data_IF_173020312482
#
_entry.id   IF_173020312482
#
_cell.length_a   1.000
_cell.length_b   1.000
_cell.length_c   1.000
_cell.angle_alpha   90.00
_cell.angle_beta   90.00
_cell.angle_gamma   90.00
#
_symmetry.space_group_name_H-M   'P 1'
#
loop_
_entity.id
_entity.type
_entity.pdbx_description
1 polymer ?
#
# COMPACT_ATOMS: atom_id res chain seq x y z
N UNK A 1 10.32 -0.13 -2.49
CA UNK A 1 10.11 -1.27 -1.87
C UNK A 1 11.62 -1.32 -0.67
N UNK A 2 12.52 -1.67 -1.89
CA UNK A 2 14.19 -1.61 -1.63
C UNK A 2 14.62 -0.51 -0.64
N UNK A 3 14.44 0.34 -1.29
CA UNK A 3 15.11 1.50 -0.23
C UNK A 3 14.35 1.96 1.10
N UNK A 4 12.86 2.22 0.80
CA UNK A 4 11.97 2.02 2.29
C UNK A 4 11.78 1.20 3.35
N UNK A 5 11.71 -0.29 2.60
CA UNK A 5 11.03 -1.30 3.85
C UNK A 5 12.05 -2.20 3.92
N UNK A 6 13.26 -2.49 2.91
CA UNK A 6 14.68 -3.15 3.90
C UNK A 6 15.56 -2.91 4.75
N UNK A 7 15.48 -1.34 5.17
CA UNK A 7 16.13 -0.80 5.80
C UNK A 7 15.36 -0.95 7.26
N UNK A 8 14.15 -0.58 7.32
CA UNK A 8 12.80 -0.96 7.97
C UNK A 8 12.68 -2.34 8.74
N UNK A 9 13.01 -3.24 7.48
CA UNK A 9 13.11 -5.11 8.19
C UNK A 9 14.42 -4.86 9.04
N UNK A 10 15.22 -4.75 8.88
CA UNK A 10 16.76 -4.88 9.24
C UNK A 10 17.00 -4.30 10.73
N UNK A 11 16.25 -2.87 10.57
CA UNK A 11 15.81 -2.34 12.07
C UNK A 11 15.20 -3.10 12.90
N UNK A 12 14.72 -3.92 12.74
CA UNK A 12 13.68 -4.55 13.56
C UNK A 12 14.15 -5.62 14.75
N UNK A 13 15.19 -5.94 14.31
CA UNK A 13 15.90 -7.40 15.16
C UNK A 13 17.23 -7.11 14.46
N UNK A 14 18.08 -7.74 15.57
CA UNK A 14 19.83 -7.84 15.16
C UNK A 14 19.75 -9.11 14.08
N UNK A 15 18.81 -10.19 14.15
CA UNK A 15 18.72 -11.32 13.50
C UNK A 15 18.45 -11.02 12.41
N UNK A 16 17.33 -9.88 12.12
CA UNK A 16 17.12 -9.39 10.11
C UNK A 16 17.98 -8.44 9.58
N UNK A 17 19.64 -7.58 10.13
CA UNK A 17 20.24 -7.19 9.40
C UNK A 17 20.96 -7.38 8.19
N UNK A 18 20.87 -8.89 8.02
CA UNK A 18 21.19 -9.15 7.03
C UNK A 18 20.18 -9.48 5.48
N UNK A 19 18.72 -9.13 5.72
CA UNK A 19 17.65 -9.57 5.23
C UNK A 19 17.70 -8.40 3.83
N UNK A 20 17.48 -8.88 2.78
CA UNK A 20 17.41 -8.36 1.37
C UNK A 20 15.95 -8.90 0.48
N UNK A 21 15.70 -8.13 -0.02
CA UNK A 21 14.90 -8.28 -1.09
C UNK A 21 15.59 -8.94 -2.86
N UNK A 22 15.43 -10.22 -3.02
CA UNK A 22 16.17 -10.62 -3.95
C UNK A 22 15.37 -10.52 -5.26
N UNK A 23 14.24 -10.60 -5.29
CA UNK A 23 12.71 -10.25 -6.67
C UNK A 23 11.89 -9.64 -6.22
N UNK A 24 11.46 -8.70 -6.76
CA UNK A 24 10.37 -8.13 -7.08
C UNK A 24 9.29 -7.80 -7.61
N UNK A 25 8.92 -8.72 -8.02
CA UNK A 25 7.61 -8.71 -9.52
C UNK A 25 6.18 -8.89 -9.06
N UNK A 26 5.51 -7.57 -9.25
CA UNK A 26 4.42 -7.07 -8.48
C UNK A 26 3.14 -7.72 -9.15
N UNK A 27 3.37 -8.49 -10.21
CA UNK A 27 2.36 -8.99 -11.22
C UNK A 27 2.05 -8.50 -12.28
N UNK A 28 0.88 -8.67 -13.42
CA UNK A 28 0.39 -8.00 -13.87
C UNK A 28 -1.19 -7.71 -13.83
N UNK A 29 -1.97 -8.93 -12.96
CA UNK A 29 -3.56 -8.35 -12.94
C UNK A 29 -3.31 -7.13 -11.76
N UNK A 30 -4.05 -6.23 -12.16
CA UNK A 30 -4.62 -5.36 -11.30
C UNK A 30 -5.66 -5.04 -10.46
N UNK A 31 -5.56 -4.83 -9.22
CA UNK A 31 -6.67 -4.91 -8.14
C UNK A 31 -8.36 -4.11 -8.31
N UNK A 32 -9.04 -4.57 -8.31
CA UNK A 32 -10.38 -4.22 -8.69
C UNK A 32 -10.98 -3.77 -7.61
N UNK A 33 -11.52 -2.57 -7.92
CA UNK A 33 -12.53 -1.73 -7.18
C UNK A 33 -14.47 -2.02 -7.55
N UNK A 34 -14.72 -2.81 -6.45
CA UNK A 34 -16.47 -3.45 -6.46
C UNK A 34 -17.22 -2.35 -5.99
N UNK A 35 -16.17 -1.26 -5.23
CA UNK A 35 -17.63 -0.24 -4.73
C UNK A 35 -16.44 0.87 -3.93
N UNK A 36 -17.64 2.17 -4.29
CA UNK A 36 -17.09 3.33 -3.99
C UNK A 36 -18.00 3.57 -2.93
N UNK A 37 -17.60 4.10 -1.86
CA UNK A 37 -18.61 5.59 -1.05
C UNK A 37 -17.69 6.52 -0.56
N UNK A 38 -18.39 7.76 -1.20
CA UNK A 38 -18.07 8.81 -0.68
C UNK A 38 -18.94 9.31 0.70
N UNK A 39 -17.70 10.01 1.42
CA UNK A 39 -17.94 10.22 2.95
C UNK A 39 -18.02 11.84 3.09
N UNK A 40 -18.62 12.93 3.13
CA UNK A 40 -18.73 14.03 3.27
C UNK A 40 -18.83 14.77 4.46
N UNK A 41 -18.12 15.36 5.10
CA UNK A 41 -18.37 15.84 6.66
C UNK A 41 -19.00 17.09 6.09
N UNK A 42 -20.58 17.25 6.49
CA UNK A 42 -21.31 18.66 6.60
C UNK A 42 -20.55 19.92 7.92
N UNK A 43 -19.88 19.27 8.77
CA UNK A 43 -18.60 20.22 9.69
C UNK A 43 -17.69 20.43 9.27
N UNK A 44 -16.60 19.28 8.26
CA UNK A 44 -15.39 19.56 8.10
C UNK A 44 -15.54 19.65 6.50
N UNK A 45 -15.79 21.16 5.74
CA UNK A 45 -15.74 21.09 4.51
C UNK A 45 -14.48 20.91 3.69
N UNK A 46 -13.34 20.96 4.64
CA UNK A 46 -12.04 20.86 3.97
C UNK A 46 -11.66 19.44 4.00
N UNK A 47 -12.62 18.33 3.93
CA UNK A 47 -12.26 17.02 3.85
C UNK A 47 -13.36 16.02 3.42
N UNK A 48 -12.41 15.27 2.68
CA UNK A 48 -13.27 14.21 1.74
C UNK A 48 -12.62 13.07 1.96
N UNK A 49 -13.82 11.79 2.45
CA UNK A 49 -13.12 10.51 2.56
C UNK A 49 -13.82 9.61 1.54
N UNK A 50 -13.30 8.79 1.09
CA UNK A 50 -13.28 8.00 0.27
C UNK A 50 -13.12 6.09 0.64
N UNK A 51 -14.31 5.77 0.59
CA UNK A 51 -13.90 4.38 1.66
C UNK A 51 -14.09 3.13 -0.37
N UNK A 52 -12.73 2.97 -0.72
CA UNK A 52 -13.27 1.90 -1.78
C UNK A 52 -12.80 0.18 -1.23
N UNK A 53 -13.77 -0.31 -1.75
CA UNK A 53 -13.90 -1.89 -1.95
C UNK A 53 -13.11 -2.78 -2.96
N UNK A 54 -11.87 -2.71 -2.20
CA UNK A 54 -10.41 -3.33 -3.06
C UNK A 54 -10.71 -4.75 -3.10
N UNK A 55 -10.60 -5.45 -4.59
CA UNK A 55 -10.25 -7.18 -4.14
C UNK A 55 -9.01 -6.96 -5.17
N UNK A 56 -8.20 -7.50 -4.65
CA UNK A 56 -6.75 -7.95 -5.41
C UNK A 56 -6.78 -9.44 -5.21
N UNK A 57 -6.49 -10.51 -6.60
CA UNK A 57 -5.64 -11.85 -6.15
C UNK A 57 -4.83 -11.59 -7.09
N UNK A 58 -3.47 -11.49 -6.91
CA UNK A 58 -2.04 -10.90 -7.75
C UNK A 58 -1.75 -11.89 -8.16
N UNK A 59 -0.69 -12.05 -9.03
CA UNK A 59 0.35 -13.08 -9.42
C UNK A 59 1.64 -12.33 -9.32
N UNK A 60 1.74 -12.06 -7.78
CA UNK A 60 2.97 -11.41 -7.72
C UNK A 60 3.63 -12.32 -7.23
N UNK A 61 5.36 -12.16 -7.26
CA UNK A 61 6.25 -12.92 -6.74
C UNK A 61 7.19 -11.90 -6.19
N UNK A 62 7.35 -12.29 -4.89
CA UNK A 62 8.82 -11.71 -3.66
C UNK A 62 9.16 -12.57 -3.37
N UNK A 63 10.23 -12.29 -3.47
CA UNK A 63 11.47 -13.20 -2.72
C UNK A 63 12.95 -12.54 -2.27
N UNK A 64 13.05 -13.30 -0.85
CA UNK A 64 13.96 -12.40 -0.24
C UNK A 64 14.84 -13.41 0.57
N UNK A 65 16.06 -12.78 0.67
CA UNK A 65 16.89 -13.78 1.45
C UNK A 65 17.46 -13.32 2.73
N UNK A 66 17.56 -14.26 3.47
CA UNK A 66 18.39 -13.76 5.06
C UNK A 66 19.30 -15.29 5.65
N UNK A 67 20.38 -14.48 5.66
CA UNK A 67 21.72 -15.71 6.26
C UNK A 67 21.59 -16.95 5.42
N UNK A 68 21.34 -16.43 4.31
CA UNK A 68 21.63 -17.87 3.31
C UNK A 68 20.30 -18.27 2.67
N UNK A 69 19.04 -18.55 3.96
CA UNK A 69 17.81 -18.79 3.53
C UNK A 69 17.16 -18.04 2.76
N UNK A 70 16.52 -18.82 1.89
CA UNK A 70 15.48 -18.07 0.60
C UNK A 70 13.91 -18.36 1.16
N UNK A 71 13.76 -16.94 1.03
CA UNK A 71 11.96 -16.98 1.16
C UNK A 71 11.58 -16.34 0.35
N UNK A 72 10.27 -16.73 0.11
CA UNK A 72 9.13 -15.89 -1.04
C UNK A 72 7.65 -15.92 -0.60
N UNK A 73 7.09 -14.89 -1.61
CA UNK A 73 5.77 -14.93 -1.23
C UNK A 73 5.11 -15.46 -3.10
N UNK A 74 4.75 -16.06 -2.90
CA UNK A 74 3.68 -16.55 -5.00
C UNK A 74 2.02 -16.43 -4.66
N UNK A 75 1.85 -15.35 -5.34
CA UNK A 75 0.87 -14.35 -5.39
C UNK A 75 0.09 -13.68 -3.81
N UNK A 76 -0.58 -12.77 -4.13
CA UNK A 76 -1.02 -12.22 -2.80
C UNK A 76 -2.65 -12.11 -3.13
N UNK A 77 -3.18 -12.73 -1.88
CA UNK A 77 -4.80 -11.71 -2.07
C UNK A 77 -4.98 -11.04 -0.76
N UNK A 78 -5.27 -10.13 -1.06
CA UNK A 78 -6.12 -8.99 -0.41
C UNK A 78 -7.34 -8.31 -0.84
N UNK A 79 -8.49 -8.33 -0.04
CA UNK A 79 -10.02 -8.09 -0.02
C UNK A 79 -10.54 -7.14 1.53
N UNK A 80 -10.42 -6.05 1.30
CA UNK A 80 -11.12 -5.06 2.22
C UNK A 80 -11.51 -3.75 1.35
N UNK A 81 -11.66 -2.67 2.62
CA UNK A 81 -11.92 -1.51 2.28
C UNK A 81 -10.70 -0.30 2.32
N UNK A 82 -10.22 0.03 1.40
CA UNK A 82 -9.01 1.51 1.45
C UNK A 82 -9.97 2.42 1.37
N UNK A 83 -9.65 3.34 2.61
CA UNK A 83 -9.64 4.50 2.87
C UNK A 83 -8.96 5.16 2.55
N UNK A 84 -9.36 6.80 1.61
CA UNK A 84 -8.71 7.25 0.92
C UNK A 84 -9.75 9.00 1.52
N UNK A 85 -8.41 9.88 2.32
CA UNK A 85 -8.85 11.14 2.65
C UNK A 85 -7.76 12.00 1.69
N UNK A 86 -9.03 13.07 1.19
CA UNK A 86 -8.21 14.45 0.63
C UNK A 86 -8.66 15.39 1.44
N UNK A 87 -7.47 15.89 2.24
CA UNK A 87 -6.81 17.03 3.25
C UNK A 87 -6.22 17.10 3.12
N UNK A 88 -5.74 19.11 3.35
CA UNK A 88 -6.70 19.80 2.98
C UNK A 88 -7.29 20.18 1.68
N UNK A 89 -8.84 20.63 1.49
CA UNK A 89 -9.12 21.12 0.42
C UNK A 89 -8.72 22.21 0.14
N UNK A 90 -8.02 22.81 -0.68
CA UNK A 90 -7.76 24.23 -1.62
C UNK A 90 -8.92 24.42 -2.16
N UNK A 91 -8.86 26.01 -1.95
CA UNK A 91 -9.83 27.07 -3.54
C UNK A 91 -9.27 26.70 -4.64
N UNK A 92 -8.24 27.12 -4.67
CA UNK A 92 -7.65 26.86 -5.81
C UNK A 92 -7.06 25.43 -6.58
N UNK A 93 -6.71 25.31 -7.97
CA UNK A 93 -5.44 23.95 -8.27
C UNK A 93 -4.59 23.96 -7.25
N UNK A 94 -4.37 23.02 -7.28
CA UNK A 94 -4.48 21.28 -6.98
C UNK A 94 -6.08 21.26 -6.22
N UNK A 95 -6.54 21.94 -5.97
CA UNK A 95 -7.45 21.59 -5.41
C UNK A 95 -7.65 20.78 -3.69
N UNK A 96 -6.64 19.90 -3.36
CA UNK A 96 -6.79 19.07 -3.11
C UNK A 96 -4.70 19.44 -2.32
N UNK A 97 -4.87 18.99 -1.07
CA UNK A 97 -3.58 19.67 -0.72
C UNK A 97 -2.50 18.19 -0.10
N UNK A 98 -2.80 17.17 -0.13
CA UNK A 98 -2.82 15.72 0.06
C UNK A 98 -3.65 14.98 -0.06
N UNK A 99 -3.05 13.56 -0.19
CA UNK A 99 -3.97 12.16 0.20
C UNK A 99 -3.38 11.73 1.03
N UNK A 100 -4.29 10.73 1.72
CA UNK A 100 -3.89 9.95 2.95
C UNK A 100 -4.31 8.55 2.98
#
# INVERSE_FOLDING_TARGET
FREKLEPKIREKSIHLRTFTFTKLYFGQKCPRVNGVKAHTNQRNRRRVVLDLQICYIGDCEISAELQKIQAGVNGIQLQGTLRVILEPLLVDKPFVGAVT
#
